data_IF_575730844238
#
_entry.id   IF_575730844238
#
_cell.length_a   1.000
_cell.length_b   1.000
_cell.length_c   1.000
_cell.angle_alpha   90.00
_cell.angle_beta   90.00
_cell.angle_gamma   90.00
#
_symmetry.space_group_name_H-M   'P 1'
#
loop_
_entity.id
_entity.type
_entity.pdbx_description
1 polymer ?
#
# COMPACT_ATOMS: atom_id res chain seq x y z
N UNK A 1 18.46 -51.81 -33.77
CA UNK A 1 17.24 -51.35 -32.66
C UNK A 1 16.81 -50.19 -32.83
N UNK A 2 14.96 -50.43 -32.69
CA UNK A 2 14.35 -49.39 -32.99
C UNK A 2 14.31 -48.57 -31.67
N UNK A 3 14.74 -47.10 -31.81
CA UNK A 3 14.48 -46.45 -30.39
C UNK A 3 12.97 -45.76 -30.51
N UNK A 4 12.01 -45.49 -30.17
CA UNK A 4 10.52 -45.26 -30.15
C UNK A 4 10.51 -43.71 -29.57
N UNK A 5 9.73 -43.43 -30.52
CA UNK A 5 8.87 -41.87 -30.58
C UNK A 5 8.81 -41.48 -28.88
N UNK A 6 8.39 -40.62 -28.18
CA UNK A 6 8.02 -40.01 -27.24
C UNK A 6 8.23 -38.89 -26.13
N UNK A 7 7.79 -38.03 -26.20
CA UNK A 7 7.25 -36.63 -25.08
C UNK A 7 9.08 -36.57 -24.18
N UNK A 8 8.88 -35.41 -25.01
CA UNK A 8 8.95 -34.16 -24.02
C UNK A 8 8.39 -32.38 -24.47
N UNK A 9 7.33 -33.04 -24.10
CA UNK A 9 6.46 -32.01 -23.85
C UNK A 9 6.04 -30.87 -23.36
N UNK A 10 6.59 -29.50 -24.10
CA UNK A 10 6.31 -28.15 -23.85
C UNK A 10 6.09 -28.34 -22.11
N UNK A 11 7.33 -27.43 -21.51
CA UNK A 11 7.11 -26.65 -20.46
C UNK A 11 7.37 -25.14 -20.50
N UNK A 12 5.93 -24.93 -20.94
CA UNK A 12 5.91 -23.56 -21.00
C UNK A 12 5.93 -23.24 -19.48
N UNK A 13 6.77 -22.24 -19.00
CA UNK A 13 6.32 -21.99 -17.64
C UNK A 13 6.19 -20.27 -17.84
N UNK A 14 4.55 -20.68 -16.77
CA UNK A 14 4.04 -19.25 -17.31
C UNK A 14 4.15 -18.27 -16.40
N UNK A 15 5.52 -17.85 -16.53
CA UNK A 15 5.73 -16.25 -15.50
C UNK A 15 4.62 -15.64 -16.11
N UNK A 16 3.81 -15.72 -14.48
CA UNK A 16 2.70 -14.84 -14.41
C UNK A 16 3.56 -13.30 -13.86
N UNK A 17 3.67 -12.27 -14.73
CA UNK A 17 4.20 -11.23 -14.15
C UNK A 17 3.28 -10.58 -13.40
N UNK A 18 3.68 -10.84 -12.22
CA UNK A 18 3.03 -9.60 -11.18
C UNK A 18 2.97 -8.29 -11.39
N UNK A 19 2.34 -8.08 -12.34
CA UNK A 19 2.10 -6.45 -12.51
C UNK A 19 2.71 -5.39 -11.63
N UNK A 20 3.35 -4.64 -11.58
CA UNK A 20 3.55 -3.26 -10.29
C UNK A 20 2.45 -2.72 -10.00
N UNK A 21 1.34 -2.92 -8.99
CA UNK A 21 -0.06 -2.72 -8.69
C UNK A 21 0.37 -0.75 -8.72
N UNK A 22 0.00 0.33 -9.46
CA UNK A 22 0.01 1.36 -9.04
C UNK A 22 -0.30 2.08 -7.98
N UNK A 23 0.13 2.98 -6.85
CA UNK A 23 0.11 3.54 -6.05
C UNK A 23 -1.71 3.56 -5.31
N UNK A 24 -1.82 2.75 -4.16
CA UNK A 24 -2.67 2.31 -3.29
C UNK A 24 -3.90 1.57 -3.96
N UNK A 25 -3.02 0.79 -5.05
CA UNK A 25 -3.65 -0.32 -6.04
C UNK A 25 -4.80 0.59 -6.57
N UNK A 26 -4.30 1.41 -7.28
CA UNK A 26 -4.99 2.29 -8.61
C UNK A 26 -5.94 3.39 -7.70
N UNK A 27 -6.13 2.86 -6.33
CA UNK A 27 -7.00 4.76 -5.68
C UNK A 27 -6.10 5.75 -5.33
N UNK A 28 -7.03 6.74 -5.30
CA UNK A 28 -6.15 8.24 -5.18
C UNK A 28 -5.45 7.75 -4.54
N UNK A 29 -4.04 9.57 -4.61
CA UNK A 29 -3.41 9.46 -3.60
C UNK A 29 -3.26 10.76 -2.94
N UNK A 30 -4.43 10.84 -1.75
CA UNK A 30 -4.54 12.01 -1.73
C UNK A 30 -3.59 13.41 -0.96
N UNK A 31 -3.73 14.24 -1.28
CA UNK A 31 -3.35 15.35 -1.05
C UNK A 31 -3.93 16.44 -0.08
N UNK A 32 -3.05 16.92 1.45
CA UNK A 32 -3.74 17.40 1.99
C UNK A 32 -4.07 16.32 3.10
N UNK A 33 -4.60 17.33 4.50
CA UNK A 33 -4.31 16.80 5.99
C UNK A 33 -4.95 15.75 6.31
N UNK A 34 -6.20 14.74 5.30
CA UNK A 34 -7.17 14.49 5.22
C UNK A 34 -7.37 13.65 4.38
N UNK A 35 -7.38 12.26 4.73
CA UNK A 35 -7.67 11.51 3.06
C UNK A 35 -9.01 11.10 2.76
N UNK A 36 -9.28 10.38 1.25
CA UNK A 36 -10.50 10.34 0.41
C UNK A 36 -11.61 9.59 1.38
N UNK A 37 -12.76 10.27 2.07
CA UNK A 37 -13.74 9.66 2.62
C UNK A 37 -14.00 8.48 1.81
N UNK A 38 -14.57 7.30 2.13
CA UNK A 38 -14.82 5.58 1.68
C UNK A 38 -14.12 5.45 0.64
N UNK A 39 -12.93 6.11 0.32
CA UNK A 39 -12.20 5.43 -1.11
C UNK A 39 -10.50 5.31 -0.26
N UNK A 40 -9.91 5.75 0.37
CA UNK A 40 -8.89 5.63 1.03
C UNK A 40 -8.88 5.05 1.92
N UNK A 41 -7.46 3.89 2.29
CA UNK A 41 -7.75 2.44 3.08
C UNK A 41 -6.34 2.87 4.06
N UNK A 42 -6.53 2.41 4.93
CA UNK A 42 -5.71 2.45 5.94
C UNK A 42 -4.20 1.96 5.25
N UNK A 43 -3.11 2.84 5.87
CA UNK A 43 -1.81 2.63 5.23
C UNK A 43 -1.65 3.21 3.69
N UNK A 44 -2.87 3.31 3.05
CA UNK A 44 -2.65 4.15 1.94
C UNK A 44 -1.74 5.06 1.96
N UNK A 45 -0.69 5.21 0.74
CA UNK A 45 0.29 6.63 0.42
C UNK A 45 -0.63 7.75 0.12
N UNK A 46 -0.39 8.71 0.99
CA UNK A 46 -0.86 10.08 1.11
C UNK A 46 0.45 11.86 0.49
N UNK A 47 -0.03 12.61 -0.06
CA UNK A 47 0.67 13.69 0.41
C UNK A 47 0.49 14.52 1.28
N UNK A 48 1.27 15.46 2.01
CA UNK A 48 0.62 16.04 2.92
C UNK A 48 1.88 17.70 2.51
N UNK A 49 1.51 18.71 2.68
CA UNK A 49 2.34 19.74 2.58
C UNK A 49 3.93 19.57 1.45
N UNK A 50 3.35 18.53 0.51
CA UNK A 50 4.70 18.01 -0.62
C UNK A 50 5.37 16.55 0.11
N UNK A 51 5.16 16.30 1.41
CA UNK A 51 5.81 15.18 1.80
C UNK A 51 4.79 13.64 1.74
N UNK A 52 5.61 12.55 1.15
CA UNK A 52 4.65 11.60 1.48
C UNK A 52 4.29 11.04 3.05
N UNK A 53 3.51 10.29 3.16
CA UNK A 53 2.64 10.24 4.64
C UNK A 53 1.76 8.63 4.44
N UNK A 54 1.06 8.23 5.46
CA UNK A 54 0.09 7.18 4.85
C UNK A 54 -1.08 8.01 5.72
N UNK A 55 -2.15 7.08 5.17
CA UNK A 55 -3.53 7.69 5.74
C UNK A 55 -3.34 6.64 7.14
N UNK A 56 -3.76 7.25 7.77
CA UNK A 56 -3.61 6.62 9.25
C UNK A 56 -5.20 6.70 10.06
N UNK A 57 -5.85 5.95 11.06
CA UNK A 57 -6.16 6.38 11.90
C UNK A 57 -5.94 7.53 12.75
N UNK A 58 -5.84 8.38 13.05
CA UNK A 58 -5.82 9.41 13.59
C UNK A 58 -6.34 10.95 13.87
N UNK A 59 -6.94 11.34 14.94
CA UNK A 59 -7.64 13.17 15.08
C UNK A 59 -6.91 14.16 14.85
N UNK A 60 -5.76 14.48 14.86
CA UNK A 60 -4.60 14.93 15.04
C UNK A 60 -4.88 16.36 13.81
N UNK A 61 -5.74 16.43 12.75
CA UNK A 61 -5.79 17.07 12.09
C UNK A 61 -7.48 17.31 11.63
N UNK A 62 -8.38 16.61 12.72
CA UNK A 62 -10.10 17.18 12.50
C UNK A 62 -10.73 16.40 11.15
N UNK A 63 -9.95 15.61 10.77
CA UNK A 63 -10.88 14.79 9.47
C UNK A 63 -12.24 14.49 9.83
N UNK A 64 -12.66 14.04 11.01
CA UNK A 64 -13.89 13.65 11.66
C UNK A 64 -13.92 11.75 11.62
N UNK A 65 -14.52 11.78 10.86
CA UNK A 65 -14.64 9.87 10.50
C UNK A 65 -13.48 9.37 9.59
N UNK A 66 -12.84 10.15 8.60
CA UNK A 66 -12.09 10.05 7.58
C UNK A 66 -10.60 9.77 8.16
N UNK A 67 -9.77 8.88 7.21
CA UNK A 67 -8.47 8.98 8.04
C UNK A 67 -7.25 10.19 8.15
N UNK A 68 -6.81 10.37 8.70
CA UNK A 68 -5.61 11.14 8.75
C UNK A 68 -4.36 11.19 8.04
N UNK A 69 -4.14 11.71 6.89
CA UNK A 69 -2.72 11.65 6.20
C UNK A 69 -1.46 12.33 7.09
N UNK A 70 -0.53 11.55 7.58
CA UNK A 70 0.34 11.98 8.10
C UNK A 70 1.81 11.68 7.70
N UNK A 71 3.01 12.54 7.41
CA UNK A 71 3.74 12.32 7.16
C UNK A 71 4.41 11.14 6.99
N UNK A 72 5.60 10.73 6.52
CA UNK A 72 6.22 9.28 6.97
C UNK A 72 7.45 9.51 8.21
N UNK A 73 7.90 10.98 8.63
CA UNK A 73 8.40 10.94 9.51
C UNK A 73 7.74 11.61 10.74
N UNK A 74 6.95 11.69 10.82
CA UNK A 74 5.82 11.10 12.23
C UNK A 74 5.23 10.13 12.65
N UNK A 75 5.70 9.16 11.68
CA UNK A 75 4.69 7.68 11.42
C UNK A 75 5.47 6.63 12.19
N UNK A 76 5.46 6.31 13.44
CA UNK A 76 6.05 4.93 13.76
C UNK A 76 5.37 3.71 12.67
N UNK A 77 6.52 2.79 12.03
CA UNK A 77 5.99 1.54 11.52
C UNK A 77 6.45 0.67 11.81
N UNK A 78 5.65 -0.94 12.03
CA UNK A 78 6.40 -2.02 12.10
C UNK A 78 5.89 -2.79 10.55
N UNK A 79 7.67 -3.58 10.32
CA UNK A 79 7.54 -3.58 9.01
C UNK A 79 7.09 -5.36 9.42
N UNK A 80 6.98 -5.47 10.67
CA UNK A 80 6.51 -7.08 11.00
C UNK A 80 4.86 -7.42 10.59
N UNK A 81 4.26 -6.40 10.73
CA UNK A 81 2.84 -6.18 11.15
C UNK A 81 2.08 -5.47 9.79
N UNK A 82 1.77 -6.27 8.61
CA UNK A 82 0.39 -5.60 7.79
C UNK A 82 -0.83 -5.40 8.23
N UNK A 83 -1.12 -4.23 7.62
CA UNK A 83 -2.41 -3.70 7.33
C UNK A 83 -2.57 -3.22 6.36
N UNK A 84 -3.76 -3.77 5.67
CA UNK A 84 -4.21 -3.95 4.26
C UNK A 84 -2.98 -4.13 3.32
N UNK A 85 -2.13 -5.13 2.94
CA UNK A 85 -1.40 -5.02 2.67
C UNK A 85 0.47 -3.93 2.78
N UNK A 86 0.40 -3.26 3.37
CA UNK A 86 1.49 -2.66 3.63
C UNK A 86 1.85 -2.59 5.47
N UNK A 87 2.70 -1.88 5.87
CA UNK A 87 3.43 -1.86 7.33
C UNK A 87 2.47 -1.30 7.57
N UNK A 88 2.48 -1.89 9.20
CA UNK A 88 1.41 -0.95 10.15
C UNK A 88 1.94 0.12 10.48
N UNK A 89 1.74 1.12 10.03
CA UNK A 89 2.41 2.84 10.33
C UNK A 89 0.90 3.27 11.28
N UNK A 90 1.53 4.27 12.39
CA UNK A 90 0.72 4.54 12.96
C UNK A 90 1.93 6.06 13.84
N UNK A 91 0.96 7.18 14.07
CA UNK A 91 1.52 8.53 14.40
C UNK A 91 1.86 8.39 16.08
N UNK A 92 3.59 8.80 15.99
CA UNK A 92 4.09 9.22 16.58
C UNK A 92 3.74 9.92 17.72
N UNK A 93 2.82 9.67 18.99
CA UNK A 93 2.57 10.88 19.91
C UNK A 93 3.15 11.74 20.45
N UNK A 94 2.81 13.03 20.33
CA UNK A 94 3.72 14.21 20.62
C UNK A 94 3.99 14.56 19.70
N UNK A 95 4.36 14.13 18.16
CA UNK A 95 5.09 14.38 17.16
C UNK A 95 4.10 15.49 16.09
#
# INVERSE_FOLDING_TARGET
MKFTISAVVLALSAFAAAMPQGANANRPVPEGACCVANTSLKQDVCTVNGVSGRCVPDSINNCGAQLTCIEDNRLNCDPNTLERGRPLCRRIQGA
#
